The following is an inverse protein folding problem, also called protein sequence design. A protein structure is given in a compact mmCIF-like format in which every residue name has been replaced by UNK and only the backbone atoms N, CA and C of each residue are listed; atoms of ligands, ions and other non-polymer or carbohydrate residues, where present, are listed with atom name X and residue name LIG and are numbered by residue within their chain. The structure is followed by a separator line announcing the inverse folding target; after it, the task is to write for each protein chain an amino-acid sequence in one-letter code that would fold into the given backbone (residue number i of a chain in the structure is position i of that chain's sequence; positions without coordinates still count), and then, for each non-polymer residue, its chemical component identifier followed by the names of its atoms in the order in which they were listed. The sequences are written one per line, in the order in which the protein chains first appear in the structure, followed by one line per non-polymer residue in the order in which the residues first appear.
data_IF_879686402525
#
_entry.id   IF_879686402525
#
_cell.length_a   1.000
_cell.length_b   1.000
_cell.length_c   1.000
_cell.angle_alpha   90.00
_cell.angle_beta   90.00
_cell.angle_gamma   90.00
#
_symmetry.space_group_name_H-M   'P 1'
#
loop_
_entity.id
_entity.type
_entity.pdbx_description
1 polymer ?
#
# COMPACT_ATOMS: atom_id res chain seq x y z
N UNK A 1 -19.94 16.06 -30.04
CA UNK A 1 -18.62 16.82 -30.00
C UNK A 1 -17.85 16.22 -28.83
N UNK A 2 -17.40 15.14 -29.06
CA UNK A 2 -16.60 14.35 -28.16
C UNK A 2 -15.12 15.11 -27.37
N UNK A 3 -14.82 15.28 -26.29
CA UNK A 3 -13.75 16.09 -26.10
C UNK A 3 -12.84 14.60 -25.94
N UNK A 4 -12.04 14.12 -27.10
CA UNK A 4 -10.67 13.05 -26.71
C UNK A 4 -10.03 14.01 -26.02
N UNK A 5 -9.49 13.29 -24.58
CA UNK A 5 -8.56 13.71 -23.60
C UNK A 5 -7.14 13.04 -24.08
N UNK A 6 -6.51 13.94 -24.50
CA UNK A 6 -5.18 13.38 -24.81
C UNK A 6 -4.06 13.13 -23.57
N UNK A 7 -4.49 11.68 -23.33
CA UNK A 7 -4.15 10.98 -22.16
C UNK A 7 -2.38 11.30 -22.90
N UNK A 8 -1.45 12.20 -22.83
CA UNK A 8 -0.08 11.89 -22.63
C UNK A 8 0.27 11.15 -21.80
N UNK A 9 0.95 9.53 -22.74
CA UNK A 9 1.69 8.66 -21.24
C UNK A 9 2.96 8.89 -21.06
N UNK A 10 2.85 9.97 -19.81
CA UNK A 10 4.27 10.58 -19.11
C UNK A 10 3.47 9.96 -18.01
N UNK A 11 4.78 9.43 -17.65
CA UNK A 11 4.77 8.23 -16.15
C UNK A 11 4.68 9.45 -15.11
N UNK A 12 3.95 9.80 -14.79
CA UNK A 12 3.82 10.64 -13.27
C UNK A 12 3.98 10.10 -12.14
N UNK A 13 5.65 9.53 -12.14
CA UNK A 13 5.99 8.90 -10.77
C UNK A 13 7.63 9.31 -10.53
N UNK A 14 7.63 10.82 -10.61
CA UNK A 14 9.18 11.27 -10.46
C UNK A 14 9.24 11.27 -8.62
N UNK A 15 8.02 11.50 -8.11
CA UNK A 15 7.69 11.84 -6.70
C UNK A 15 8.24 10.56 -5.86
N UNK A 16 8.20 9.41 -6.43
CA UNK A 16 8.36 8.08 -5.56
C UNK A 16 9.95 8.26 -5.52
N UNK A 17 10.92 8.70 -6.22
CA UNK A 17 12.30 8.55 -6.18
C UNK A 17 12.60 10.05 -5.24
N UNK A 18 11.33 10.72 -4.83
CA UNK A 18 11.99 11.83 -3.85
C UNK A 18 11.49 12.08 -2.72
N UNK A 19 10.80 10.52 -2.10
CA UNK A 19 9.90 9.92 -1.28
C UNK A 19 11.47 9.82 0.11
N UNK A 20 11.24 10.52 1.25
CA UNK A 20 11.72 10.56 2.32
C UNK A 20 11.90 9.34 3.08
N UNK A 21 12.46 7.86 2.25
CA UNK A 21 12.46 6.29 2.52
C UNK A 21 13.80 6.16 2.27
N UNK A 22 13.96 5.01 2.19
CA UNK A 22 15.22 3.53 2.50
C UNK A 22 15.10 3.61 0.71
N UNK A 23 16.16 3.16 -0.18
CA UNK A 23 15.44 2.72 -1.68
C UNK A 23 14.66 1.43 -1.70
N UNK A 24 15.27 0.71 -0.96
CA UNK A 24 14.12 -0.76 -0.58
C UNK A 24 12.60 -0.26 -0.79
N UNK A 25 12.12 0.50 -0.30
CA UNK A 25 10.75 0.96 0.43
C UNK A 25 10.58 1.85 -0.95
N UNK A 26 10.98 2.64 -1.55
CA UNK A 26 10.81 3.42 -2.61
C UNK A 26 10.66 2.03 -3.86
N UNK A 27 11.33 1.08 -3.70
CA UNK A 27 10.79 0.12 -4.58
C UNK A 27 10.10 -0.45 -4.53
N UNK A 28 9.63 -0.78 -3.09
CA UNK A 28 8.18 -0.99 -3.25
C UNK A 28 6.83 -0.11 -3.30
N UNK A 29 6.91 0.70 -2.84
CA UNK A 29 6.61 1.76 -3.47
C UNK A 29 5.87 2.28 -4.62
N UNK A 30 7.06 2.44 -5.52
CA UNK A 30 7.12 1.97 -7.22
C UNK A 30 5.96 0.53 -7.30
N UNK A 31 6.45 -0.50 -6.91
CA UNK A 31 5.75 -1.97 -7.46
C UNK A 31 4.18 -1.42 -7.04
N UNK A 32 3.87 -1.02 -5.77
CA UNK A 32 2.26 -0.63 -5.46
C UNK A 32 1.80 0.25 -6.38
N UNK A 33 2.54 1.31 -6.97
CA UNK A 33 2.07 2.66 -7.61
C UNK A 33 1.61 1.63 -9.34
N UNK A 34 2.39 0.45 -9.67
CA UNK A 34 2.29 0.22 -11.12
C UNK A 34 1.49 -1.29 -10.42
N UNK A 35 0.94 -1.55 -9.63
CA UNK A 35 -0.15 -2.20 -9.07
C UNK A 35 0.49 -4.13 -9.53
N UNK A 36 1.84 -3.94 -9.51
CA UNK A 36 3.11 -5.19 -9.52
C UNK A 36 3.93 -6.41 -8.47
N UNK A 37 2.85 -5.62 -7.02
CA UNK A 37 3.08 -6.14 -6.29
C UNK A 37 2.52 -7.81 -6.06
N UNK A 38 3.57 -9.10 -5.99
CA UNK A 38 2.68 -10.43 -5.85
C UNK A 38 2.31 -10.81 -4.67
N UNK A 39 0.50 -10.09 -4.61
CA UNK A 39 -0.29 -10.70 -4.16
C UNK A 39 -1.43 -11.78 -4.74
N UNK A 40 -1.65 -12.44 -4.20
CA UNK A 40 -3.14 -13.49 -4.22
C UNK A 40 -4.03 -13.24 -5.83
N UNK A 41 -3.95 -11.49 -5.63
CA UNK A 41 -4.87 -11.73 -7.22
C UNK A 41 -4.41 -11.29 -8.21
N UNK A 42 -2.84 -10.76 -8.22
CA UNK A 42 -2.09 -10.54 -9.14
C UNK A 42 -1.32 -11.94 -9.46
N UNK A 43 -1.21 -12.55 -8.76
CA UNK A 43 -0.87 -13.75 -9.14
C UNK A 43 -1.61 -14.39 -10.12
N UNK A 44 -3.06 -15.09 -9.38
CA UNK A 44 -4.25 -15.18 -10.48
C UNK A 44 -4.00 -14.93 -11.41
N UNK A 45 -4.39 -13.38 -11.46
CA UNK A 45 -3.89 -12.42 -12.93
C UNK A 45 -2.90 -13.22 -13.52
N UNK A 46 -2.28 -13.46 -13.68
CA UNK A 46 -0.97 -13.92 -14.28
C UNK A 46 -0.60 -15.71 -14.56
N UNK A 47 -2.09 -16.23 -14.33
CA UNK A 47 -1.93 -17.72 -14.37
C UNK A 47 -1.82 -18.61 -13.26
N UNK A 48 -1.18 -18.29 -12.11
CA UNK A 48 -0.86 -19.00 -11.24
C UNK A 48 -2.14 -19.65 -9.99
N UNK A 49 -2.10 -20.91 -10.35
CA UNK A 49 -2.85 -21.53 -9.99
C UNK A 49 -2.67 -21.34 -8.35
N UNK A 50 -2.76 -20.23 -7.59
CA UNK A 50 -3.42 -19.88 -6.13
C UNK A 50 -4.47 -19.48 -5.58
N UNK A 51 -4.55 -19.82 -4.18
CA UNK A 51 -6.43 -18.77 -3.26
C UNK A 51 -5.92 -17.69 -3.63
N UNK A 52 -7.05 -16.93 -4.13
CA UNK A 52 -6.88 -15.94 -4.23
C UNK A 52 -7.31 -14.94 -3.01
N UNK A 53 -7.95 -16.13 -2.03
CA UNK A 53 -8.16 -15.45 -0.59
C UNK A 53 -6.58 -14.79 0.15
N UNK A 54 -7.16 -13.88 1.40
CA UNK A 54 -5.91 -13.34 2.08
C UNK A 54 -5.61 -14.45 2.74
N UNK A 55 -4.34 -14.42 2.93
CA UNK A 55 -4.10 -15.93 3.59
C UNK A 55 -3.88 -14.96 5.50
N UNK A 56 -3.45 -13.58 5.40
CA UNK A 56 -3.70 -12.95 6.63
C UNK A 56 -4.95 -13.55 7.62
N UNK A 57 -5.97 -12.37 6.84
CA UNK A 57 -7.05 -12.22 7.86
C UNK A 57 -8.53 -13.55 7.54
N UNK A 58 -8.00 -14.37 6.96
CA UNK A 58 -8.23 -15.57 5.87
C UNK A 58 -9.79 -15.22 4.85
N UNK A 59 -10.11 -13.97 4.89
CA UNK A 59 -11.52 -13.36 4.41
C UNK A 59 -10.98 -12.22 3.04
N UNK A 60 -11.89 -12.34 2.01
CA UNK A 60 -11.39 -11.33 0.76
C UNK A 60 -11.06 -11.82 0.16
N UNK A 61 -10.74 -11.24 -0.76
CA UNK A 61 -9.55 -11.69 -2.19
C UNK A 61 -8.65 -10.49 -1.79
N UNK A 62 -7.51 -11.20 -2.04
CA UNK A 62 -5.78 -10.68 -1.54
C UNK A 62 -5.51 -9.36 -2.73
N UNK A 63 -5.99 -8.15 -2.49
CA UNK A 63 -5.15 -7.41 -3.24
C UNK A 63 -4.41 -6.60 -2.48
N UNK A 64 -3.40 -5.59 -3.57
CA UNK A 64 -2.21 -5.11 -2.83
C UNK A 64 -2.98 -3.94 -1.70
N UNK A 65 -4.20 -3.14 -2.05
CA UNK A 65 -4.74 -2.42 -1.39
C UNK A 65 -5.54 -3.20 0.43
N UNK A 66 -5.80 -4.35 0.23
CA UNK A 66 -6.42 -5.59 0.81
C UNK A 66 -5.38 -5.52 1.71
N UNK A 67 -4.23 -5.91 1.12
CA UNK A 67 -3.00 -6.41 2.16
C UNK A 67 -2.28 -5.54 3.11
N UNK A 68 -2.41 -4.29 2.60
CA UNK A 68 -1.71 -2.56 2.91
C UNK A 68 -2.65 -1.84 3.86
N UNK A 69 -4.07 -2.37 3.41
CA UNK A 69 -5.09 -1.33 3.96
C UNK A 69 -5.96 -2.06 4.67
N UNK A 70 -6.58 -2.46 3.93
CA UNK A 70 -7.77 -3.13 4.22
C UNK A 70 -8.31 -4.10 5.02
N UNK A 71 -7.49 -5.12 5.45
CA UNK A 71 -7.04 -6.06 5.70
C UNK A 71 -7.20 -5.60 7.53
N UNK A 72 -7.76 -6.82 7.99
CA UNK A 72 -8.16 -6.91 9.75
C UNK A 72 -6.64 -5.95 10.06
N UNK A 73 -5.89 -7.03 9.69
CA UNK A 73 -4.11 -6.42 10.21
C UNK A 73 -3.57 -5.32 10.43
N UNK A 74 -4.05 -4.86 8.81
CA UNK A 74 -3.81 -3.35 8.46
C UNK A 74 -4.11 -2.22 9.25
N UNK A 75 -5.21 -2.80 9.43
CA UNK A 75 -6.49 -1.76 9.86
C UNK A 75 -6.00 -1.76 10.99
N UNK A 76 -5.76 -2.91 12.02
CA UNK A 76 -5.16 -2.53 13.27
C UNK A 76 -4.16 -1.79 13.58
N UNK A 77 -3.08 -2.06 12.81
CA UNK A 77 -1.64 -1.10 12.47
C UNK A 77 -2.44 0.24 12.18
N UNK A 78 -2.75 0.75 11.31
CA UNK A 78 -3.38 1.80 10.79
C UNK A 78 -4.07 2.90 11.96
N UNK A 79 -5.16 2.07 12.32
CA UNK A 79 -5.53 3.02 13.56
C UNK A 79 -4.97 2.63 15.09
N UNK A 80 -4.22 2.30 15.46
CA UNK A 80 -2.86 2.48 16.53
C UNK A 80 -2.04 3.19 15.73
N UNK A 81 -1.21 3.95 14.99
CA UNK A 81 -0.65 5.18 14.28
C UNK A 81 -1.54 6.22 14.51
N UNK A 82 -2.54 5.90 14.26
CA UNK A 82 -3.70 7.50 14.21
C UNK A 82 -3.32 8.34 12.88
N UNK A 83 -3.66 8.09 11.73
CA UNK A 83 -3.22 9.04 10.83
C UNK A 83 -3.61 10.29 10.94
N UNK A 84 -3.03 11.73 10.76
CA UNK A 84 -3.27 12.52 10.35
C UNK A 84 -4.20 13.21 9.58
N UNK A 85 -5.39 12.53 9.36
CA UNK A 85 -6.01 12.58 7.99
C UNK A 85 -7.67 11.91 8.53
N UNK A 86 -8.74 12.63 8.14
CA UNK A 86 -9.62 11.98 8.09
C UNK A 86 -9.94 10.62 7.59
N UNK A 87 -10.82 9.40 8.53
CA UNK A 87 -11.19 7.93 8.12
C UNK A 87 -11.40 7.71 6.65
N UNK A 88 -12.05 8.81 6.16
CA UNK A 88 -12.68 8.52 4.71
C UNK A 88 -11.87 9.21 3.26
N UNK A 89 -11.03 9.77 4.00
CA UNK A 89 -9.78 10.30 2.84
C UNK A 89 -8.32 9.22 3.27
N UNK A 90 -8.31 8.65 3.94
CA UNK A 90 -7.61 7.40 4.35
C UNK A 90 -7.52 5.95 3.46
N UNK A 91 -9.06 5.72 4.03
CA UNK A 91 -9.65 4.45 3.69
C UNK A 91 -10.61 4.80 2.46
N UNK A 92 -10.36 5.15 1.85
CA UNK A 92 -11.19 5.92 0.48
C UNK A 92 -11.08 6.02 -0.71
N UNK A 93 -9.64 6.00 -0.65
CA UNK A 93 -8.99 6.56 -1.86
C UNK A 93 -8.58 4.57 -2.65
N UNK A 94 -8.08 4.90 -3.92
CA UNK A 94 -7.77 3.46 -4.45
C UNK A 94 -5.88 3.97 -4.18
N UNK A 95 -5.29 2.66 -4.37
CA UNK A 95 -4.06 2.37 -4.35
C UNK A 95 -2.75 3.64 -4.79
N UNK A 96 -2.96 3.76 -6.11
CA UNK A 96 -2.27 4.91 -6.50
C UNK A 96 -2.34 6.09 -5.81
N UNK A 97 -3.39 6.39 -5.76
CA UNK A 97 -3.93 8.03 -5.05
C UNK A 97 -3.85 8.11 -3.34
N UNK A 98 -3.75 6.90 -2.84
CA UNK A 98 -3.85 7.04 -1.55
C UNK A 98 -2.18 6.73 -1.18
N UNK A 99 -1.00 6.33 -1.78
CA UNK A 99 0.47 6.59 -1.92
C UNK A 99 0.65 7.68 -2.39
N UNK A 100 -0.23 8.18 -3.25
CA UNK A 100 0.28 9.81 -3.87
C UNK A 100 0.37 10.87 -2.46
N UNK A 101 -1.11 11.06 -2.27
CA UNK A 101 -1.69 11.76 -1.15
C UNK A 101 -0.64 11.63 0.17
N UNK A 102 -0.27 10.40 0.54
CA UNK A 102 0.69 10.45 1.83
C UNK A 102 1.98 10.68 1.40
N UNK A 103 2.47 10.53 0.49
CA UNK A 103 4.11 10.41 -0.29
C UNK A 103 4.23 11.72 -0.01
N UNK A 104 3.03 12.94 -0.98
CA UNK A 104 3.30 13.89 -1.10
C UNK A 104 2.98 15.18 -0.04
N UNK A 105 2.39 14.58 0.85
CA UNK A 105 1.81 15.92 1.88
C UNK A 105 2.38 15.54 3.15
N UNK A 106 3.62 16.26 3.21
CA UNK A 106 4.20 16.04 4.65
C UNK A 106 3.58 16.36 6.07
N UNK A 107 2.97 15.77 6.49
CA UNK A 107 1.81 16.06 7.59
C UNK A 107 2.77 15.10 8.66
N UNK A 108 2.88 16.05 9.89
CA UNK A 108 3.43 15.77 11.34
C UNK A 108 2.78 14.48 11.52
N UNK A 109 2.52 13.34 12.42
CA UNK A 109 2.06 12.49 13.07
C UNK A 109 1.33 12.83 14.42
N UNK A 110 -0.07 12.31 14.54
CA UNK A 110 -0.67 13.11 15.90
C UNK A 110 0.02 12.59 16.85
N UNK A 111 0.75 11.04 17.16
CA UNK A 111 1.37 10.39 18.07
C UNK A 111 2.89 11.01 18.16
N UNK A 112 3.70 11.28 17.82
CA UNK A 112 4.77 11.60 17.33
C UNK A 112 5.59 12.86 16.11
N UNK A 113 6.73 13.13 16.60
CA UNK A 113 7.20 14.56 16.44
C UNK A 113 8.05 13.76 14.77
N UNK A 114 7.32 13.10 14.05
CA UNK A 114 7.86 12.68 12.95
C UNK A 114 7.07 12.64 11.63
N UNK A 115 7.20 12.69 10.29
CA UNK A 115 6.44 12.69 9.74
C UNK A 115 6.01 11.86 8.93
N UNK A 116 4.92 12.04 9.04
CA UNK A 116 3.94 10.53 8.35
C UNK A 116 4.09 9.97 7.37
N UNK A 117 4.73 10.61 6.31
CA UNK A 117 5.33 10.04 4.75
C UNK A 117 6.01 8.83 5.51
N UNK A 118 6.98 9.22 6.28
CA UNK A 118 8.04 8.39 6.64
C UNK A 118 7.17 7.13 7.47
N UNK A 119 6.58 7.19 8.57
CA UNK A 119 5.76 6.25 8.92
C UNK A 119 4.68 5.35 7.94
N UNK A 120 4.59 5.95 7.30
CA UNK A 120 3.21 5.61 6.40
C UNK A 120 4.25 4.56 5.39
N UNK A 121 5.69 5.12 4.80
CA UNK A 121 6.24 4.15 3.93
C UNK A 121 6.69 2.60 4.72
N UNK A 122 7.20 3.26 5.89
CA UNK A 122 7.71 2.12 6.86
C UNK A 122 6.64 1.02 7.29
N UNK A 123 5.20 1.34 7.86
CA UNK A 123 3.91 0.58 7.72
C UNK A 123 3.48 -0.01 6.77
N UNK A 124 3.34 0.25 5.55
CA UNK A 124 3.13 0.01 4.21
C UNK A 124 4.26 -1.43 3.98
N UNK A 125 5.33 -0.92 4.27
CA UNK A 125 6.47 -2.46 4.21
C UNK A 125 6.58 -3.14 5.20
N UNK A 126 6.12 -2.99 6.67
CA UNK A 126 6.06 -3.84 7.34
C UNK A 126 4.54 -4.87 7.37
N UNK A 127 3.84 -4.16 6.64
CA UNK A 127 2.52 -5.21 6.55
C UNK A 127 2.82 -6.01 5.28
N UNK A 128 3.60 -5.73 4.31
CA UNK A 128 4.14 -6.64 3.19
C UNK A 128 5.18 -7.63 3.83
N UNK A 129 5.76 -7.23 4.50
CA UNK A 129 7.07 -8.35 4.97
C UNK A 129 6.40 -9.44 5.82
N UNK A 130 5.12 -9.03 6.69
CA UNK A 130 4.47 -9.86 7.62
C UNK A 130 4.14 -10.50 6.64
N UNK A 131 2.52 -10.32 5.77
CA UNK A 131 2.18 -10.98 4.44
C UNK A 131 3.53 -11.85 4.27
N UNK A 132 4.60 -11.44 3.72
CA UNK A 132 5.25 -12.22 3.15
C UNK A 132 6.12 -13.58 4.26
N UNK A 133 5.84 -13.55 5.66
CA UNK A 133 6.62 -13.96 6.65
C UNK A 133 5.50 -14.95 6.97
N UNK A 134 3.96 -14.54 6.59
CA UNK A 134 2.76 -15.55 6.96
C UNK A 134 2.90 -16.94 5.38
N UNK A 135 2.99 -16.16 4.25
CA UNK A 135 2.74 -17.15 2.92
C UNK A 135 4.17 -18.05 3.25
N UNK A 136 5.73 -17.55 3.14
CA UNK A 136 6.48 -17.84 2.89
C UNK A 136 7.19 -18.74 3.98
N UNK A 137 6.80 -18.05 5.23
CA UNK A 137 7.62 -18.79 6.58
C UNK A 137 7.11 -19.45 7.64
N UNK A 138 5.40 -19.41 7.54
CA UNK A 138 4.80 -20.08 8.24
C UNK A 138 4.94 -19.49 9.38
N UNK A 139 5.12 -17.66 9.57
CA UNK A 139 5.22 -17.15 10.78
C UNK A 139 3.55 -16.76 10.99
N UNK A 140 3.21 -16.89 12.41
CA UNK A 140 1.68 -16.08 12.71
C UNK A 140 1.90 -14.75 12.20
N UNK A 141 0.40 -14.31 11.77
CA UNK A 141 0.02 -13.18 11.46
C UNK A 141 0.00 -12.35 12.66
N UNK A 142 0.78 -11.77 13.13
CA UNK A 142 0.54 -10.28 14.24
C UNK A 142 0.66 -9.07 13.78
#
# INVERSE_FOLDING_TARGET
MEEEGHYTGYFDGDWIWKAFTISKIKCFVWLCYHKSVPVNTVLVARGMDVSPVCQLCREGLESILHVLRDCQIARNLWNSLSPPMPASLFFGLNITEWIRQICCNFKTSLNSNIRWDIIFCFGIWTLWLNRNGVVFRNESGQ
#
